data_IF_696072983741
#
_entry.id   IF_696072983741
#
_cell.length_a   1.000
_cell.length_b   1.000
_cell.length_c   1.000
_cell.angle_alpha   90.00
_cell.angle_beta   90.00
_cell.angle_gamma   90.00
#
_symmetry.space_group_name_H-M   'P 1'
#
loop_
_entity.id
_entity.type
_entity.pdbx_description
1 polymer ?
#
# COMPACT_ATOMS: atom_id res chain seq x y z
N UNK A 1 28.59 14.26 -0.34
CA UNK A 1 27.18 13.06 -0.61
C UNK A 1 26.04 13.38 -0.98
N UNK A 2 25.12 12.49 -1.99
CA UNK A 2 24.05 13.30 -2.69
C UNK A 2 22.88 12.91 -2.03
N UNK A 3 22.25 13.19 -2.25
CA UNK A 3 20.57 12.51 -1.17
C UNK A 3 19.85 12.05 -2.13
N UNK A 4 19.20 10.48 -2.36
CA UNK A 4 18.60 9.40 -3.47
C UNK A 4 17.29 9.81 -3.81
N UNK A 5 16.58 10.38 -3.15
CA UNK A 5 15.64 11.17 -3.15
C UNK A 5 15.38 12.10 -4.73
N UNK A 6 16.50 12.94 -4.43
CA UNK A 6 16.25 14.46 -5.16
C UNK A 6 17.89 15.00 -6.00
N UNK A 7 18.77 14.36 -5.10
CA UNK A 7 20.34 14.61 -5.87
C UNK A 7 20.96 15.47 -5.48
N UNK A 8 20.27 16.01 -4.10
CA UNK A 8 20.95 17.41 -4.00
C UNK A 8 22.12 17.01 -3.07
N UNK A 9 23.51 17.77 -3.18
CA UNK A 9 24.60 17.49 -2.23
C UNK A 9 23.85 17.79 -0.81
N UNK A 10 24.44 16.69 -0.09
CA UNK A 10 24.61 16.50 1.22
C UNK A 10 25.68 16.58 2.01
N UNK A 11 25.87 17.30 3.26
CA UNK A 11 27.05 17.20 4.21
C UNK A 11 26.68 15.29 5.03
N UNK A 12 27.68 15.14 5.75
CA UNK A 12 27.90 13.72 5.81
C UNK A 12 26.94 14.30 7.33
N UNK A 13 26.97 14.99 8.22
CA UNK A 13 26.15 14.87 9.39
C UNK A 13 24.45 15.06 9.97
N UNK A 14 24.05 15.33 8.56
CA UNK A 14 22.54 15.78 8.72
C UNK A 14 21.40 14.53 8.03
N UNK A 15 20.62 14.23 9.71
CA UNK A 15 19.62 13.27 9.24
C UNK A 15 18.64 13.40 8.47
N UNK A 16 18.33 14.47 8.02
CA UNK A 16 17.49 14.72 6.62
C UNK A 16 18.02 15.67 5.59
N UNK A 17 17.78 15.61 4.42
CA UNK A 17 17.93 16.35 3.61
C UNK A 17 17.48 18.01 3.22
N UNK A 18 18.06 18.92 3.69
CA UNK A 18 17.57 20.50 3.46
C UNK A 18 16.59 20.78 2.24
N UNK A 19 16.31 20.00 1.00
CA UNK A 19 15.31 20.62 0.22
C UNK A 19 14.56 19.68 -0.31
N UNK A 20 14.38 18.56 0.01
CA UNK A 20 13.15 17.26 0.01
C UNK A 20 12.46 16.86 1.54
N UNK A 21 13.44 16.93 2.71
CA UNK A 21 12.80 16.33 3.31
C UNK A 21 13.53 14.98 3.88
N UNK A 22 13.90 14.18 2.80
CA UNK A 22 14.07 12.92 2.88
C UNK A 22 15.05 12.39 4.41
N UNK A 23 14.90 11.06 5.10
CA UNK A 23 15.49 10.79 6.15
C UNK A 23 16.84 10.18 5.51
N UNK A 24 17.95 10.67 5.78
CA UNK A 24 19.19 10.03 5.04
C UNK A 24 20.11 9.42 6.36
N UNK A 25 19.37 8.87 7.22
CA UNK A 25 19.51 8.08 8.84
C UNK A 25 19.18 6.37 8.29
N UNK A 26 18.54 6.01 7.27
CA UNK A 26 18.20 5.07 6.99
C UNK A 26 19.40 4.81 5.78
N UNK A 27 19.69 3.46 6.15
CA UNK A 27 20.80 3.08 5.06
C UNK A 27 19.90 2.48 3.92
N UNK A 28 20.33 2.58 2.72
CA UNK A 28 19.39 2.19 1.39
C UNK A 28 19.73 0.67 1.32
N UNK A 29 20.27 0.24 2.08
CA UNK A 29 20.11 -1.67 1.93
C UNK A 29 18.86 -1.86 2.95
N UNK A 30 17.90 -1.24 3.30
CA UNK A 30 16.30 -1.56 3.45
C UNK A 30 15.35 -1.13 2.25
N UNK A 31 15.47 -1.57 1.74
CA UNK A 31 14.36 -1.74 0.70
C UNK A 31 13.96 -3.53 1.22
N UNK A 32 12.58 -3.23 1.42
CA UNK A 32 12.10 -4.61 1.91
C UNK A 32 11.84 -4.96 0.38
N UNK A 33 12.20 -6.26 0.32
CA UNK A 33 11.53 -7.35 -0.68
C UNK A 33 10.54 -7.39 -0.24
N UNK A 34 9.42 -6.59 -0.74
CA UNK A 34 8.20 -6.69 -0.28
C UNK A 34 8.18 -8.49 -0.99
N UNK A 35 8.58 -9.59 0.34
CA UNK A 35 7.24 -10.65 0.30
C UNK A 35 6.15 -10.21 0.30
N UNK A 36 5.63 -10.16 -1.00
CA UNK A 36 4.30 -10.39 -1.02
C UNK A 36 3.79 -11.14 -0.63
N UNK A 37 2.77 -11.08 0.52
CA UNK A 37 1.85 -12.21 1.21
C UNK A 37 1.19 -12.86 -0.08
N UNK A 38 1.54 -14.17 -0.13
CA UNK A 38 0.16 -14.76 -1.45
C UNK A 38 -0.77 -13.90 -1.45
N UNK A 39 -1.01 -12.85 -2.18
CA UNK A 39 -2.75 -12.62 -2.53
C UNK A 39 -3.44 -13.78 -2.83
N UNK A 40 -4.38 -14.18 -2.46
CA UNK A 40 -5.10 -15.59 -2.80
C UNK A 40 -5.48 -15.49 -4.38
N UNK A 41 -4.97 -15.40 -5.14
CA UNK A 41 -4.88 -15.20 -6.67
C UNK A 41 -5.51 -16.45 -7.02
N UNK A 42 -5.69 -17.11 -6.31
CA UNK A 42 -6.42 -18.80 -6.48
C UNK A 42 -7.75 -18.45 -7.17
N UNK A 43 -8.42 -17.72 -6.36
CA UNK A 43 -9.68 -17.37 -6.15
C UNK A 43 -10.33 -16.99 -8.09
N UNK A 44 -9.53 -15.49 -8.07
CA UNK A 44 -9.34 -15.58 -9.39
C UNK A 44 -8.77 -16.40 -10.56
N UNK A 45 -8.10 -16.92 -10.10
CA UNK A 45 -8.05 -17.64 -11.64
C UNK A 45 -8.49 -18.91 -12.10
N UNK A 46 -9.28 -19.47 -10.74
CA UNK A 46 -10.22 -20.44 -11.16
C UNK A 46 -11.26 -19.67 -11.09
N UNK A 47 -12.00 -18.82 -11.39
CA UNK A 47 -13.38 -18.04 -12.07
C UNK A 47 -12.47 -18.14 -13.14
N UNK A 48 -11.80 -17.73 -14.08
CA UNK A 48 -10.87 -16.91 -15.22
C UNK A 48 -10.90 -18.93 -15.84
N UNK A 49 -10.47 -19.39 -15.44
CA UNK A 49 -10.02 -20.79 -16.10
C UNK A 49 -11.48 -21.16 -16.02
N UNK A 50 -12.71 -21.83 -15.26
CA UNK A 50 -13.90 -22.08 -15.17
C UNK A 50 -14.83 -21.52 -16.39
N UNK A 51 -14.76 -19.72 -16.58
CA UNK A 51 -15.22 -19.41 -17.68
C UNK A 51 -14.94 -19.94 -18.90
N UNK A 52 -13.51 -19.79 -19.10
CA UNK A 52 -12.61 -19.91 -20.41
C UNK A 52 -13.32 -21.32 -20.76
N UNK A 53 -12.53 -22.66 -20.01
CA UNK A 53 -13.45 -23.85 -19.97
C UNK A 53 -14.84 -24.35 -20.44
N UNK A 54 -15.93 -23.13 -19.35
CA UNK A 54 -16.81 -23.83 -19.76
C UNK A 54 -17.86 -23.29 -20.89
N UNK A 55 -16.74 -21.73 -21.22
CA UNK A 55 -17.74 -21.15 -22.72
C UNK A 55 -17.13 -21.96 -23.80
N UNK A 56 -15.91 -22.59 -24.26
CA UNK A 56 -15.53 -23.09 -24.71
C UNK A 56 -16.54 -24.58 -25.22
N UNK A 57 -16.65 -24.88 -24.12
CA UNK A 57 -17.45 -26.49 -23.92
C UNK A 57 -18.98 -26.16 -24.61
N UNK A 58 -19.31 -25.17 -24.13
CA UNK A 58 -20.84 -24.50 -25.16
C UNK A 58 -20.68 -24.16 -26.10
N UNK A 59 -19.52 -23.66 -26.82
CA UNK A 59 -19.25 -23.35 -28.33
C UNK A 59 -18.79 -24.95 -29.28
N UNK A 60 -18.24 -25.65 -28.57
CA UNK A 60 -18.09 -26.97 -28.94
C UNK A 60 -19.42 -28.20 -29.16
N UNK A 61 -19.86 -27.86 -27.84
CA UNK A 61 -21.26 -28.43 -27.93
C UNK A 61 -22.81 -28.03 -29.13
N UNK A 62 -22.17 -27.05 -29.04
CA UNK A 62 -23.81 -26.45 -29.87
C UNK A 62 -23.48 -26.63 -31.12
N UNK A 63 -21.71 -26.52 -31.71
CA UNK A 63 -21.33 -26.90 -33.22
C UNK A 63 -20.97 -28.56 -33.65
N UNK A 64 -21.41 -29.56 -32.18
CA UNK A 64 -21.42 -30.93 -32.24
C UNK A 64 -22.88 -31.10 -33.20
N UNK A 65 -23.62 -30.37 -32.65
CA UNK A 65 -25.28 -30.88 -32.47
C UNK A 65 -25.47 -30.25 -33.60
N UNK A 66 -25.32 -29.04 -33.95
CA UNK A 66 -25.74 -28.25 -35.55
C UNK A 66 -24.62 -28.92 -36.45
N UNK A 67 -23.74 -29.97 -36.67
CA UNK A 67 -23.16 -30.47 -37.60
C UNK A 67 -24.12 -31.78 -37.99
N UNK A 68 -24.49 -32.32 -36.91
CA UNK A 68 -25.55 -33.58 -37.03
C UNK A 68 -27.25 -32.99 -37.98
N UNK A 69 -27.25 -31.73 -37.74
CA UNK A 69 -28.27 -31.43 -38.66
C UNK A 69 -28.19 -31.08 -40.28
N UNK A 70 -27.41 -31.05 -40.66
CA UNK A 70 -26.48 -30.88 -42.21
C UNK A 70 -26.38 -29.27 -42.25
N UNK A 71 -26.00 -28.33 -41.43
CA UNK A 71 -26.27 -26.97 -41.57
C UNK A 71 -25.34 -26.69 -42.71
N UNK A 72 -25.52 -25.57 -43.58
CA UNK A 72 -24.27 -25.18 -44.19
C UNK A 72 -22.94 -24.76 -43.70
N UNK A 73 -21.80 -25.40 -43.74
CA UNK A 73 -20.44 -25.15 -43.64
C UNK A 73 -20.23 -23.74 -43.10
N UNK A 74 -20.45 -22.84 -44.09
CA UNK A 74 -19.97 -21.43 -43.54
C UNK A 74 -21.10 -20.63 -42.45
N UNK A 75 -21.82 -21.11 -42.67
CA UNK A 75 -22.91 -20.60 -41.32
C UNK A 75 -21.97 -21.23 -40.09
N UNK A 76 -21.74 -22.25 -39.82
CA UNK A 76 -21.10 -23.02 -38.81
C UNK A 76 -19.67 -22.40 -38.72
N UNK A 77 -19.04 -21.72 -39.81
CA UNK A 77 -17.42 -21.09 -39.23
C UNK A 77 -18.21 -19.68 -39.09
N UNK A 78 -18.87 -19.13 -39.17
CA UNK A 78 -18.93 -17.62 -38.47
C UNK A 78 -19.90 -17.42 -37.32
N UNK A 79 -20.16 -18.75 -36.91
CA UNK A 79 -21.01 -18.91 -35.22
C UNK A 79 -19.89 -19.38 -34.37
N UNK A 80 -18.42 -20.56 -35.01
CA UNK A 80 -17.55 -20.35 -34.51
C UNK A 80 -16.18 -19.05 -34.04
N UNK A 81 -16.36 -18.31 -35.41
CA UNK A 81 -16.11 -16.85 -35.36
C UNK A 81 -16.31 -16.01 -34.54
N UNK A 82 -17.03 -15.70 -33.97
CA UNK A 82 -17.96 -15.08 -33.22
C UNK A 82 -18.48 -15.02 -31.92
N UNK A 83 -18.51 -16.72 -31.86
CA UNK A 83 -18.64 -17.37 -30.39
C UNK A 83 -17.72 -17.30 -29.74
N UNK A 84 -16.18 -17.00 -30.52
CA UNK A 84 -14.68 -17.27 -29.85
C UNK A 84 -14.47 -15.84 -29.75
N UNK A 85 -14.85 -14.53 -30.68
CA UNK A 85 -14.44 -13.61 -30.62
C UNK A 85 -15.23 -12.67 -29.32
N UNK A 86 -16.15 -13.16 -28.99
CA UNK A 86 -17.57 -12.61 -27.98
C UNK A 86 -16.79 -13.22 -26.68
N UNK A 87 -16.50 -14.44 -26.49
CA UNK A 87 -15.85 -15.03 -25.53
C UNK A 87 -14.63 -14.39 -25.05
N UNK A 88 -13.79 -14.19 -26.11
CA UNK A 88 -12.20 -13.37 -25.95
C UNK A 88 -12.62 -12.10 -25.14
N UNK A 89 -13.24 -11.75 -26.33
CA UNK A 89 -13.98 -10.27 -25.73
C UNK A 89 -14.14 -10.27 -24.33
N UNK A 90 -15.12 -10.95 -23.89
CA UNK A 90 -15.96 -10.90 -22.45
C UNK A 90 -14.50 -10.90 -21.46
N UNK A 91 -14.14 -12.35 -21.77
CA UNK A 91 -12.66 -12.27 -20.77
C UNK A 91 -11.56 -11.23 -20.76
N UNK A 92 -11.29 -10.47 -21.60
CA UNK A 92 -10.57 -9.20 -21.48
C UNK A 92 -11.29 -8.14 -21.23
N UNK A 93 -12.21 -7.70 -21.13
CA UNK A 93 -13.15 -7.02 -19.96
C UNK A 93 -12.97 -7.28 -18.84
N UNK A 94 -13.47 -8.47 -18.00
CA UNK A 94 -13.66 -9.07 -16.84
C UNK A 94 -11.97 -8.83 -16.39
N UNK A 95 -10.68 -9.28 -17.67
CA UNK A 95 -9.66 -8.61 -16.93
C UNK A 95 -9.12 -7.38 -16.47
N UNK A 96 -9.61 -6.46 -17.26
CA UNK A 96 -9.37 -4.61 -17.78
C UNK A 96 -9.94 -4.43 -16.22
N UNK A 97 -11.47 -4.78 -15.93
CA UNK A 97 -12.28 -4.61 -14.82
C UNK A 97 -11.72 -4.99 -13.66
N UNK A 98 -11.27 -6.00 -13.70
CA UNK A 98 -10.35 -6.73 -12.13
C UNK A 98 -9.18 -5.87 -12.14
N UNK A 99 -8.45 -5.57 -13.26
CA UNK A 99 -7.21 -4.69 -13.33
C UNK A 99 -7.46 -3.32 -12.52
N UNK A 100 -8.39 -2.91 -13.33
CA UNK A 100 -8.58 -1.47 -12.70
C UNK A 100 -9.29 -1.73 -11.17
N UNK A 101 -9.86 -2.50 -11.03
CA UNK A 101 -10.65 -2.83 -9.31
C UNK A 101 -9.44 -3.14 -8.30
N UNK A 102 -8.27 -3.94 -8.89
CA UNK A 102 -7.15 -4.20 -7.86
C UNK A 102 -6.55 -2.84 -7.96
N UNK A 103 -6.38 -2.28 -8.99
CA UNK A 103 -5.25 -1.68 -8.41
C UNK A 103 -5.93 -0.18 -8.10
N UNK A 104 -6.98 0.14 -7.60
CA UNK A 104 -7.67 1.11 -7.13
C UNK A 104 -7.88 0.39 -5.29
N UNK A 105 -7.86 -0.48 -5.02
CA UNK A 105 -7.62 -1.08 -3.56
C UNK A 105 -6.19 -1.17 -2.99
N UNK A 106 -5.42 -1.30 -3.97
CA UNK A 106 -3.91 -0.96 -3.34
C UNK A 106 -3.41 0.60 -3.09
N UNK A 107 -4.65 1.47 -2.94
CA UNK A 107 -4.30 2.61 -2.94
C UNK A 107 -4.53 3.02 -1.88
N UNK A 108 -5.66 2.24 -1.28
CA UNK A 108 -6.60 2.27 -0.07
C UNK A 108 -5.76 1.43 1.26
N UNK A 109 -5.28 -0.04 0.63
CA UNK A 109 -3.83 -0.66 1.40
C UNK A 109 -2.50 0.17 1.77
N UNK A 110 -2.42 1.05 1.80
CA UNK A 110 -1.14 1.84 2.40
C UNK A 110 -1.12 0.83 3.47
N UNK A 111 -0.27 -0.12 3.84
CA UNK A 111 -0.01 -0.47 5.17
C UNK A 111 0.28 0.60 6.06
N UNK A 112 -0.50 1.16 6.78
CA UNK A 112 -0.29 1.49 8.02
C UNK A 112 0.70 0.82 8.43
N UNK A 113 2.08 1.13 9.15
CA UNK A 113 2.94 0.52 9.75
C UNK A 113 2.69 0.05 11.00
N UNK A 114 2.07 -0.98 10.99
CA UNK A 114 1.70 -1.37 12.89
C UNK A 114 3.10 -1.91 13.11
N UNK A 115 4.18 -0.74 13.16
CA UNK A 115 5.13 -0.76 14.35
C UNK A 115 4.46 -1.31 15.43
N UNK A 116 4.95 -2.65 15.14
CA UNK A 116 4.72 -3.15 16.62
C UNK A 116 5.81 -3.21 17.40
N UNK A 117 6.07 -2.24 18.61
CA UNK A 117 6.73 -2.70 19.25
C UNK A 117 7.23 -3.59 18.81
N UNK A 118 8.24 -4.43 18.85
CA UNK A 118 9.17 -5.44 18.74
C UNK A 118 9.66 -5.07 20.69
N UNK A 119 8.88 -6.03 21.44
CA UNK A 119 9.27 -6.03 22.95
C UNK A 119 9.86 -7.37 22.88
N UNK A 120 10.96 -6.56 22.45
CA UNK A 120 12.84 -7.60 22.59
C UNK A 120 12.46 -8.24 24.35
N UNK A 121 12.28 -9.63 24.42
CA UNK A 121 12.50 -9.67 25.70
C UNK A 121 13.54 -9.72 26.24
N UNK A 122 13.59 -9.17 27.20
CA UNK A 122 15.01 -8.68 27.95
C UNK A 122 15.25 -9.55 28.58
N UNK A 123 16.64 -10.48 27.77
CA UNK A 123 17.35 -11.10 28.63
C UNK A 123 17.59 -10.53 30.14
N UNK A 124 17.90 -11.22 31.48
CA UNK A 124 18.18 -10.78 32.63
C UNK A 124 19.85 -10.37 32.64
N UNK A 125 20.01 -9.18 32.20
CA UNK A 125 21.39 -8.65 32.67
C UNK A 125 21.56 -7.63 33.79
N UNK A 126 22.34 -8.24 34.43
CA UNK A 126 22.61 -7.71 35.85
C UNK A 126 22.20 -6.00 36.11
N UNK A 127 21.67 -5.62 37.13
CA UNK A 127 21.39 -3.77 37.34
C UNK A 127 23.26 -3.71 37.28
N UNK A 128 23.48 -2.37 36.41
CA UNK A 128 24.30 -1.28 37.34
C UNK A 128 23.30 -0.35 38.27
N UNK A 129 24.25 0.01 39.34
CA UNK A 129 23.71 1.00 40.50
C UNK A 129 22.95 2.32 40.10
N UNK A 130 21.94 2.18 41.02
CA UNK A 130 21.58 3.75 40.76
C UNK A 130 21.72 4.98 40.95
N UNK A 131 21.59 5.76 39.73
CA UNK A 131 21.27 7.04 39.42
C UNK A 131 21.04 7.72 38.60
N UNK A 132 19.84 8.46 38.36
CA UNK A 132 19.45 9.51 39.33
C UNK A 132 17.54 9.68 39.27
N UNK A 133 17.31 10.90 39.88
CA UNK A 133 16.03 11.19 39.51
C UNK A 133 15.35 12.05 38.49
N UNK A 134 14.88 11.41 37.04
CA UNK A 134 14.19 11.73 36.20
C UNK A 134 13.20 12.79 36.77
N UNK A 135 14.17 14.34 36.22
CA UNK A 135 12.72 15.59 36.70
C UNK A 135 11.96 15.16 35.86
N UNK A 136 10.53 15.14 36.41
CA UNK A 136 9.06 14.81 35.92
C UNK A 136 9.25 16.16 34.83
N UNK A 137 8.35 15.84 33.58
CA UNK A 137 7.93 16.67 32.53
C UNK A 137 6.35 17.13 32.83
N UNK A 138 6.64 17.91 34.09
CA UNK A 138 5.41 18.58 34.84
C UNK A 138 5.67 19.76 34.77
N UNK A 139 6.95 20.77 34.75
CA UNK A 139 6.93 21.93 35.32
C UNK A 139 7.49 22.83 33.62
N UNK A 140 7.06 22.33 32.37
CA UNK A 140 7.76 22.83 31.35
C UNK A 140 6.57 23.83 30.68
N UNK A 141 5.28 23.14 30.96
CA UNK A 141 3.71 23.68 30.20
C UNK A 141 3.29 24.64 30.31
N UNK A 142 3.89 25.23 31.68
CA UNK A 142 3.05 26.22 32.34
C UNK A 142 3.26 27.36 32.75
N UNK A 143 4.83 28.10 32.28
CA UNK A 143 5.08 29.33 32.54
C UNK A 143 4.79 30.54 31.78
N UNK A 144 4.38 29.95 30.25
CA UNK A 144 3.57 31.00 29.19
C UNK A 144 2.15 32.26 29.59
N UNK A 145 1.84 31.34 30.24
CA UNK A 145 0.80 32.29 30.77
C UNK A 145 0.74 33.19 32.31
N UNK A 146 1.66 33.74 32.61
CA UNK A 146 1.08 34.71 33.72
C UNK A 146 1.02 36.40 33.18
N UNK A 147 -0.27 36.86 32.63
CA UNK A 147 0.17 38.19 32.89
C UNK A 147 0.75 39.04 33.46
N UNK A 148 1.45 39.85 32.37
CA UNK A 148 2.37 41.01 33.41
C UNK A 148 1.50 41.77 34.58
N UNK A 149 2.07 41.72 35.42
CA UNK A 149 0.83 42.40 36.86
C UNK A 149 1.54 43.85 36.64
N UNK A 150 1.05 45.04 36.23
CA UNK A 150 1.43 46.51 36.00
C UNK A 150 1.15 46.96 37.75
N UNK A 151 2.03 47.52 38.47
CA UNK A 151 2.16 48.41 39.53
C UNK A 151 0.91 49.74 39.33
N UNK A 152 -0.16 49.68 40.09
CA UNK A 152 -0.87 51.08 40.04
C UNK A 152 -0.10 52.27 40.60
N UNK A 153 -0.15 53.02 39.55
CA UNK A 153 0.97 54.49 39.66
C UNK A 153 -0.34 55.04 40.67
N UNK A 154 0.73 55.19 42.17
CA UNK A 154 -0.05 56.34 43.16
C UNK A 154 0.07 57.67 42.48
N UNK A 155 -0.86 58.14 42.38
CA UNK A 155 -0.92 59.68 41.90
C UNK A 155 -1.24 60.02 43.43
N UNK A 156 -0.22 60.64 44.10
CA UNK A 156 -0.05 61.16 44.95
C UNK A 156 -0.58 62.45 45.17
N UNK A 157 -1.15 63.64 46.23
CA UNK A 157 -1.75 64.64 46.04
C UNK A 157 -0.52 65.53 46.40
N UNK A 158 -0.69 66.74 45.32
CA UNK A 158 0.15 68.24 45.50
C UNK A 158 -1.09 69.14 44.72
#
# INVERSE_FOLDING_TARGET
MYCPTCGNEITVELKYCNRCGANLALPPSSLPVVASEPVSLTVPTIVIGLTITGGLGIIFSAIARLAEMHVHPAALTWMLLFGMATLFGCSAMLIRFWSKMVGVQRQTSTPQQNIKPAFERATPQKLPPRFESVPSVTEHTTRAFSPVYREPSERGPQ
#
